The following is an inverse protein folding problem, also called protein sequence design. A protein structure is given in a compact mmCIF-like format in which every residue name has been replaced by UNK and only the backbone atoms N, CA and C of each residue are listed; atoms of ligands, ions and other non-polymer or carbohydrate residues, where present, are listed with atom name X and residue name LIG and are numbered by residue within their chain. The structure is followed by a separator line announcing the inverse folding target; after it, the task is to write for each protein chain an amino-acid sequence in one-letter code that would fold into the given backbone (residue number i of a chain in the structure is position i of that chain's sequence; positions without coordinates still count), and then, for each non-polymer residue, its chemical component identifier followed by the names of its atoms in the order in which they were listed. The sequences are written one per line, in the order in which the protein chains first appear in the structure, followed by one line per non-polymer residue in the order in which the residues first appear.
data_IF_974312238270
#
_entry.id   IF_974312238270
#
_cell.length_a   1.000
_cell.length_b   1.000
_cell.length_c   1.000
_cell.angle_alpha   90.00
_cell.angle_beta   90.00
_cell.angle_gamma   90.00
#
_symmetry.space_group_name_H-M   'P 1'
#
loop_
_entity.id
_entity.type
_entity.pdbx_description
1 polymer ?
#
# COMPACT_ATOMS: atom_id res chain seq x y z
N UNK A 1 20.02 32.07 2.17
CA UNK A 1 19.38 31.08 2.63
C UNK A 1 17.80 30.45 2.05
N UNK A 2 16.83 31.65 2.27
CA UNK A 2 15.62 31.90 2.48
C UNK A 2 15.06 30.99 1.11
N UNK A 3 15.98 31.08 0.16
CA UNK A 3 15.22 30.68 -0.90
C UNK A 3 15.48 28.74 -1.08
N UNK A 4 16.27 28.21 -0.74
CA UNK A 4 16.64 27.24 -0.46
C UNK A 4 15.32 26.11 0.44
N UNK A 5 15.13 27.34 1.51
CA UNK A 5 13.98 26.80 2.36
C UNK A 5 12.51 26.98 1.76
N UNK A 6 12.64 27.92 0.79
CA UNK A 6 10.60 28.41 0.21
C UNK A 6 10.73 27.36 -0.82
N UNK A 7 12.25 26.90 -2.11
CA UNK A 7 12.17 25.92 -2.73
C UNK A 7 11.84 24.54 -2.10
N UNK A 8 11.86 23.96 -1.22
CA UNK A 8 11.93 22.93 -0.04
C UNK A 8 10.41 22.70 0.11
N UNK A 9 9.86 23.80 0.30
CA UNK A 9 8.38 23.97 0.78
C UNK A 9 7.26 23.95 -0.51
N UNK A 10 7.39 24.57 -1.49
CA UNK A 10 7.11 24.73 -3.06
C UNK A 10 7.09 23.48 -3.65
N UNK A 11 7.90 22.17 -3.26
CA UNK A 11 7.95 21.16 -3.93
C UNK A 11 7.44 19.75 -2.62
N UNK A 12 7.09 20.19 -2.23
CA UNK A 12 6.74 19.34 -0.75
C UNK A 12 5.16 18.90 -1.17
N UNK A 13 4.92 17.84 -1.67
CA UNK A 13 3.83 16.65 -2.08
C UNK A 13 3.42 16.35 -1.17
N UNK A 14 2.05 16.08 -0.11
CA UNK A 14 1.79 14.87 0.84
C UNK A 14 1.15 14.21 0.24
N UNK A 15 1.37 12.86 0.78
CA UNK A 15 0.50 11.64 0.19
C UNK A 15 -0.75 11.45 0.33
N UNK A 16 -1.54 12.54 0.42
CA UNK A 16 -3.15 13.01 0.32
C UNK A 16 -3.46 13.89 -1.16
N UNK A 17 -2.31 14.57 -1.67
CA UNK A 17 -2.06 15.07 -2.84
C UNK A 17 -2.22 13.79 -4.27
N UNK A 18 -1.71 12.75 -3.81
CA UNK A 18 -1.39 11.83 -5.29
C UNK A 18 -1.91 10.20 -4.55
N UNK A 19 -2.41 10.46 -3.70
CA UNK A 19 -3.51 8.88 -3.08
C UNK A 19 -4.48 8.33 -4.00
N UNK A 20 -4.79 7.24 -4.39
CA UNK A 20 -6.08 6.67 -4.67
C UNK A 20 -7.04 6.68 -3.17
N UNK A 21 -8.16 7.70 -3.07
CA UNK A 21 -9.14 7.22 -2.45
C UNK A 21 -10.14 6.20 -2.16
N UNK A 22 -10.72 5.69 -3.77
CA UNK A 22 -11.74 4.81 -3.66
C UNK A 22 -11.32 3.00 -3.75
N UNK A 23 -10.68 3.22 -2.26
CA UNK A 23 -10.20 1.70 -1.93
C UNK A 23 -11.36 0.98 -0.88
N UNK A 24 -11.34 -0.50 -1.64
CA UNK A 24 -11.77 -1.38 -0.94
C UNK A 24 -11.49 -1.76 -0.01
N UNK A 25 -11.48 -2.42 0.96
CA UNK A 25 -11.02 -2.92 2.11
C UNK A 25 -11.92 -4.65 2.11
N UNK A 26 -11.16 -5.35 3.04
CA UNK A 26 -12.13 -6.80 3.27
C UNK A 26 -11.57 -7.24 4.96
N UNK A 27 -12.51 -7.44 5.74
CA UNK A 27 -12.08 -8.29 6.87
C UNK A 27 -11.46 -9.72 7.27
N UNK A 28 -11.27 -9.58 8.23
CA UNK A 28 -10.19 -11.01 8.76
C UNK A 28 -10.64 -12.40 8.45
N UNK A 29 -12.55 -12.33 8.72
CA UNK A 29 -13.14 -13.35 8.64
C UNK A 29 -13.92 -13.10 7.28
N UNK A 30 -13.04 -12.36 6.02
CA UNK A 30 -14.30 -12.55 5.44
C UNK A 30 -13.65 -13.82 4.58
N UNK A 31 -14.52 -14.85 3.41
CA UNK A 31 -13.99 -15.10 2.19
C UNK A 31 -12.99 -14.32 1.47
N UNK A 32 -12.04 -15.66 1.02
CA UNK A 32 -10.56 -14.90 0.61
C UNK A 32 -11.77 -15.26 -1.18
N UNK A 33 -12.68 -15.70 -1.53
CA UNK A 33 -13.33 -15.09 -2.74
C UNK A 33 -13.67 -13.61 -2.75
N UNK A 34 -13.61 -13.29 -1.51
CA UNK A 34 -14.36 -11.75 -1.33
C UNK A 34 -13.09 -10.82 -1.68
N UNK A 35 -11.78 -11.18 -1.12
CA UNK A 35 -10.80 -10.42 -1.77
C UNK A 35 -10.72 -10.47 -3.77
N UNK A 36 -10.94 -11.98 -4.16
CA UNK A 36 -10.53 -12.70 -5.60
C UNK A 36 -11.27 -11.44 -6.44
N UNK A 37 -12.93 -11.57 -6.01
CA UNK A 37 -13.67 -10.23 -6.59
C UNK A 37 -13.10 -9.00 -7.06
N UNK A 38 -12.82 -8.44 -5.55
CA UNK A 38 -12.10 -7.12 -5.68
C UNK A 38 -10.85 -6.66 -6.63
N UNK A 39 -9.57 -7.85 -6.71
CA UNK A 39 -8.88 -7.85 -6.88
C UNK A 39 -9.78 -7.71 -8.80
N UNK A 40 -10.31 -8.65 -8.94
CA UNK A 40 -10.64 -9.11 -10.70
C UNK A 40 -11.60 -7.64 -10.91
N UNK A 41 -12.24 -6.94 -10.05
CA UNK A 41 -13.11 -6.38 -10.46
C UNK A 41 -12.02 -4.63 -10.72
N UNK A 42 -11.56 -4.52 -9.95
CA UNK A 42 -10.78 -3.26 -9.78
C UNK A 42 -9.26 -3.58 -10.44
N UNK A 43 -9.25 -4.97 -11.03
CA UNK A 43 -7.70 -4.63 -11.61
C UNK A 43 -6.31 -4.47 -10.57
N UNK A 44 -6.73 -4.88 -9.53
CA UNK A 44 -5.37 -4.73 -8.35
C UNK A 44 -5.03 -6.45 -7.90
N UNK A 45 -3.63 -6.14 -7.29
CA UNK A 45 -3.36 -7.38 -6.96
C UNK A 45 -3.10 -7.52 -5.03
N UNK A 46 -3.99 -6.21 -4.71
CA UNK A 46 -3.61 -6.35 -3.41
C UNK A 46 -4.64 -5.49 -2.66
N UNK A 47 -5.46 -6.11 -1.98
CA UNK A 47 -6.07 -5.63 -0.59
C UNK A 47 -6.21 -5.16 0.85
N UNK A 48 -6.59 -4.12 1.03
CA UNK A 48 -6.00 -3.63 2.60
C UNK A 48 -7.11 -4.54 3.99
N UNK A 49 -6.77 -5.09 4.59
CA UNK A 49 -7.71 -6.04 5.39
C UNK A 49 -7.82 -4.81 6.52
N UNK A 50 -9.04 -4.53 7.07
CA UNK A 50 -9.24 -3.84 8.29
C UNK A 50 -9.98 -4.73 8.79
N UNK A 51 -10.25 -4.40 10.47
CA UNK A 51 -11.13 -4.14 11.78
C UNK A 51 -12.48 -3.24 11.31
N UNK A 52 -13.99 -3.61 11.93
CA UNK A 52 -14.98 -3.26 11.68
C UNK A 52 -14.74 -1.09 11.98
N UNK A 53 -13.85 -1.05 12.64
CA UNK A 53 -12.67 0.70 12.49
C UNK A 53 -12.90 1.08 11.85
N UNK A 54 -12.43 0.49 10.80
CA UNK A 54 -11.66 0.36 9.71
C UNK A 54 -9.69 0.63 9.44
N UNK A 55 -9.74 0.20 11.22
CA UNK A 55 -8.18 0.27 11.47
C UNK A 55 -7.11 -0.58 10.31
N UNK A 56 -6.26 -0.81 9.57
CA UNK A 56 -5.37 -1.77 9.15
C UNK A 56 -4.74 -2.56 10.08
N UNK A 57 -5.04 -3.90 9.60
CA UNK A 57 -4.47 -5.15 10.41
C UNK A 57 -3.22 -5.51 9.28
N UNK A 58 -3.79 -5.56 7.83
CA UNK A 58 -2.76 -6.30 6.87
C UNK A 58 -3.45 -5.99 6.17
N UNK A 59 -2.53 -6.96 4.87
CA UNK A 59 -2.80 -6.83 3.65
C UNK A 59 -3.03 -8.13 3.01
N UNK A 60 -4.04 -8.26 1.76
CA UNK A 60 -3.62 -9.43 0.98
C UNK A 60 -3.65 -9.33 -0.42
N UNK A 61 -2.67 -10.27 -0.88
CA UNK A 61 -2.16 -9.91 -2.01
C UNK A 61 -2.35 -11.07 -3.22
N UNK A 62 -2.66 -11.30 -4.17
CA UNK A 62 -2.83 -12.47 -5.32
C UNK A 62 -2.11 -13.63 -4.68
N UNK A 63 -0.36 -13.34 -4.48
CA UNK A 63 0.28 -14.06 -4.03
C UNK A 63 0.16 -14.56 -2.82
N UNK A 64 -0.38 -14.14 -2.10
CA UNK A 64 -0.79 -14.73 -0.46
C UNK A 64 -1.30 -16.01 -1.06
N UNK A 65 -2.92 -14.90 -1.65
CA UNK A 65 -3.69 -16.65 -1.78
C UNK A 65 -2.81 -17.37 -2.48
N UNK A 66 -2.58 -17.46 -3.75
CA UNK A 66 -1.90 -18.30 -4.19
C UNK A 66 -0.98 -19.42 -3.37
N UNK A 67 0.24 -18.53 -2.97
CA UNK A 67 1.03 -19.28 -1.94
C UNK A 67 0.53 -19.70 -0.92
N UNK A 68 -0.16 -19.78 0.14
CA UNK A 68 -0.87 -19.79 1.24
C UNK A 68 -2.10 -20.78 1.06
N UNK A 69 -3.24 -20.64 0.31
CA UNK A 69 -4.06 -20.76 -0.08
C UNK A 69 -3.43 -22.44 -0.65
N UNK A 70 -2.40 -22.93 -1.31
CA UNK A 70 -2.22 -24.08 -2.12
C UNK A 70 -1.41 -24.92 -0.69
N UNK A 71 -0.44 -24.03 -0.45
CA UNK A 71 -0.06 -24.61 0.57
C UNK A 71 -0.83 -25.56 2.02
N UNK A 72 -2.02 -24.56 2.32
CA UNK A 72 -3.15 -25.17 3.29
C UNK A 72 -3.80 -26.26 2.50
N UNK A 73 -3.84 -26.61 1.40
CA UNK A 73 -4.68 -27.47 0.52
C UNK A 73 -6.04 -26.48 0.54
N UNK A 74 -6.28 -25.81 0.40
CA UNK A 74 -7.82 -24.92 0.43
C UNK A 74 -8.42 -25.15 1.82
N UNK A 75 -8.07 -25.67 2.66
CA UNK A 75 -8.32 -26.12 3.62
C UNK A 75 -9.28 -24.84 4.49
N UNK A 76 -8.02 -23.69 4.65
CA UNK A 76 -8.64 -22.43 4.93
C UNK A 76 -9.56 -21.47 4.08
N UNK A 77 -10.83 -21.10 4.28
CA UNK A 77 -11.62 -20.23 3.34
C UNK A 77 -11.78 -18.30 3.94
N UNK A 78 -10.73 -18.31 5.12
CA UNK A 78 -10.96 -17.34 5.60
C UNK A 78 -9.55 -15.89 5.38
N UNK A 79 -9.72 -14.64 4.95
CA UNK A 79 -9.04 -13.38 4.73
C UNK A 79 -7.47 -14.03 5.89
N UNK A 80 -7.98 -14.38 7.10
CA UNK A 80 -7.13 -13.95 8.28
C UNK A 80 -6.48 -15.33 8.24
N UNK A 81 -6.23 -16.50 7.51
CA UNK A 81 -5.12 -17.30 6.74
C UNK A 81 -4.44 -17.24 5.89
N UNK A 82 -4.56 -16.49 4.96
CA UNK A 82 -3.54 -15.99 3.67
C UNK A 82 -3.42 -14.69 3.72
N UNK A 83 -3.83 -13.62 4.88
CA UNK A 83 -3.23 -12.22 4.75
C UNK A 83 -1.99 -12.26 5.71
N UNK A 84 -1.45 -10.75 4.97
CA UNK A 84 0.27 -10.61 5.97
C UNK A 84 -0.55 -9.66 6.90
N UNK A 85 -0.01 -9.59 7.84
CA UNK A 85 -0.30 -8.56 9.34
C UNK A 85 0.84 -7.89 9.15
N UNK A 86 0.27 -7.12 9.89
CA UNK A 86 1.53 -6.01 10.93
C UNK A 86 1.94 -5.07 9.18
N UNK A 87 1.64 -4.55 8.31
CA UNK A 87 2.28 -3.76 7.40
C UNK A 87 2.11 -2.09 7.80
N UNK A 88 3.09 -1.99 7.13
CA UNK A 88 3.69 -0.33 7.19
C UNK A 88 2.37 0.30 6.89
N UNK A 89 1.92 1.49 7.10
CA UNK A 89 1.11 2.47 6.86
C UNK A 89 1.73 4.09 6.26
N UNK A 90 1.37 4.54 5.27
CA UNK A 90 1.77 6.16 5.04
C UNK A 90 -0.07 6.73 5.38
N UNK A 91 0.77 8.21 6.08
CA UNK A 91 -0.44 9.07 6.94
C UNK A 91 -0.60 9.92 5.51
N UNK A 92 -1.67 10.47 5.73
CA UNK A 92 -1.88 11.51 4.49
C UNK A 92 -1.07 12.73 4.25
N UNK A 93 -0.93 13.06 5.78
CA UNK A 93 0.29 14.16 5.75
C UNK A 93 1.52 13.72 5.93
N UNK A 94 2.14 12.88 5.57
CA UNK A 94 3.13 12.20 5.16
C UNK A 94 3.67 13.09 3.53
N UNK A 95 5.31 13.19 3.60
CA UNK A 95 6.01 14.04 2.54
C UNK A 95 6.17 12.45 1.60
N UNK A 96 5.44 12.75 0.09
CA UNK A 96 6.08 11.54 -0.75
C UNK A 96 7.22 11.08 -0.94
N UNK A 97 8.31 12.33 -0.63
CA UNK A 97 9.37 11.18 -0.65
C UNK A 97 9.80 10.58 0.69
N UNK A 98 9.49 10.60 2.21
CA UNK A 98 9.06 9.47 3.16
C UNK A 98 8.53 8.60 3.00
N UNK A 99 7.44 8.75 2.59
CA UNK A 99 6.80 7.42 1.79
C UNK A 99 7.51 6.58 0.89
N UNK A 100 8.17 7.14 0.38
CA UNK A 100 9.02 6.34 -1.15
C UNK A 100 9.77 5.99 -0.23
N UNK A 101 10.53 6.08 0.54
CA UNK A 101 11.77 5.76 1.50
C UNK A 101 10.99 4.70 2.39
N UNK A 102 9.93 4.41 2.99
CA UNK A 102 9.21 3.55 3.57
C UNK A 102 9.15 2.38 2.25
N UNK A 103 8.41 2.74 1.65
CA UNK A 103 8.31 1.72 0.58
C UNK A 103 9.39 1.50 0.25
N UNK A 104 10.54 1.93 0.05
CA UNK A 104 12.28 1.29 -0.43
C UNK A 104 12.70 0.47 0.70
N UNK A 105 12.56 0.93 1.94
CA UNK A 105 12.87 0.14 3.46
C UNK A 105 12.53 -1.60 3.33
N UNK A 106 11.02 -1.24 3.21
CA UNK A 106 10.52 -2.63 3.28
C UNK A 106 10.27 -3.29 1.57
N UNK A 107 10.75 -3.10 1.05
CA UNK A 107 10.81 -3.51 -0.28
C UNK A 107 9.14 -3.80 -0.86
N UNK A 108 8.61 -2.78 -0.66
CA UNK A 108 6.85 -2.66 -1.22
C UNK A 108 6.65 -1.81 -2.35
N UNK A 109 5.44 -1.75 -3.03
CA UNK A 109 5.64 -0.89 -4.05
C UNK A 109 4.27 -0.25 -3.76
N UNK A 110 3.05 -0.55 -2.93
CA UNK A 110 2.24 0.00 -1.96
C UNK A 110 1.85 -0.22 -0.45
N UNK A 111 1.44 1.30 -0.38
CA UNK A 111 1.29 1.21 1.30
C UNK A 111 -0.36 1.83 0.89
N UNK A 112 -0.70 1.26 2.33
CA UNK A 112 -2.56 2.08 2.68
C UNK A 112 -1.91 3.17 3.41
N UNK A 113 -3.10 4.01 2.89
CA UNK A 113 -3.16 5.51 3.81
C UNK A 113 -3.63 5.42 4.64
N UNK A 114 -3.35 6.22 5.90
CA UNK A 114 -4.55 6.12 7.12
C UNK A 114 -4.78 7.80 7.31
N UNK A 115 -5.61 8.02 7.98
CA UNK A 115 -5.95 9.41 8.53
C UNK A 115 -6.46 8.75 9.51
N UNK A 116 -5.77 9.22 10.90
CA UNK A 116 -6.28 8.99 12.60
C UNK A 116 -6.28 7.37 12.45
N UNK A 117 -5.43 6.77 12.06
CA UNK A 117 -5.59 5.24 12.26
C UNK A 117 -6.75 4.96 11.18
N UNK A 118 -7.30 5.16 10.77
CA UNK A 118 -8.47 4.58 9.34
C UNK A 118 -7.91 4.55 8.59
N UNK A 119 -8.44 3.49 7.01
CA UNK A 119 -8.20 3.70 5.77
C UNK A 119 -8.93 4.22 5.19
N UNK A 120 -8.05 5.17 4.80
CA UNK A 120 -8.87 6.45 3.56
C UNK A 120 -7.63 6.16 2.19
N UNK A 121 -7.19 5.60 2.04
CA UNK A 121 -6.71 5.92 0.57
C UNK A 121 -5.56 4.26 0.22
N UNK A 122 -4.77 4.31 -0.84
CA UNK A 122 -3.77 3.77 -1.09
C UNK A 122 -2.86 4.46 -2.01
N UNK A 123 -1.74 4.29 -1.56
CA UNK A 123 -0.31 4.95 -2.29
C UNK A 123 0.73 3.94 -2.82
N UNK A 124 1.05 4.48 -4.41
CA UNK A 124 1.34 3.08 -5.36
C UNK A 124 2.60 3.86 -5.88
N UNK A 125 3.65 3.29 -6.25
CA UNK A 125 4.82 3.67 -7.09
C UNK A 125 4.13 4.17 -8.40
N UNK A 126 3.19 3.51 -8.99
CA UNK A 126 2.04 4.05 -10.20
C UNK A 126 1.82 5.77 -9.55
N UNK A 127 1.30 6.18 -8.98
CA UNK A 127 0.97 7.16 -8.55
C UNK A 127 2.22 8.23 -8.40
N UNK A 128 2.94 7.79 -7.81
CA UNK A 128 4.34 8.77 -7.88
C UNK A 128 4.98 8.85 -9.28
N UNK A 129 4.67 8.01 -10.35
CA UNK A 129 5.06 8.13 -11.69
C UNK A 129 4.52 9.28 -12.48
N UNK A 130 3.07 9.67 -11.77
CA UNK A 130 2.10 10.84 -12.56
C UNK A 130 2.93 11.67 -12.61
N UNK A 131 4.02 12.22 -11.39
CA UNK A 131 5.01 13.45 -11.59
C UNK A 131 6.18 13.55 -11.91
N UNK A 132 7.06 13.62 -12.54
CA UNK A 132 8.41 13.85 -12.82
C UNK A 132 9.38 14.09 -11.82
N UNK A 133 9.02 14.72 -10.92
CA UNK A 133 10.02 15.23 -9.83
C UNK A 133 10.19 13.97 -8.71
N UNK A 134 9.59 12.91 -9.33
CA UNK A 134 9.77 11.90 -7.91
C UNK A 134 10.57 10.46 -8.92
N UNK A 135 11.17 11.10 -9.81
CA UNK A 135 11.77 9.85 -11.16
C UNK A 135 13.03 9.63 -9.84
N UNK A 136 13.79 10.06 -8.84
CA UNK A 136 15.00 9.83 -8.32
C UNK A 136 14.11 8.70 -7.10
N UNK A 137 13.09 9.25 -6.45
CA UNK A 137 12.43 8.04 -5.73
C UNK A 137 11.70 6.76 -6.12
N UNK A 138 11.53 6.67 -6.73
CA UNK A 138 10.60 5.55 -8.11
C UNK A 138 11.92 4.53 -8.06
N UNK A 139 13.11 5.48 -8.62
CA UNK A 139 14.34 4.44 -9.22
C UNK A 139 15.37 4.00 -7.98
N UNK A 140 14.81 4.28 -6.69
CA UNK A 140 15.35 3.94 -5.35
C UNK A 140 14.37 3.03 -5.24
N UNK A 141 13.31 3.18 -5.14
CA UNK A 141 12.78 2.13 -4.60
C UNK A 141 12.72 0.63 -5.54
N UNK A 142 12.44 0.88 -6.85
CA UNK A 142 13.10 -0.29 -7.96
C UNK A 142 14.48 -0.79 -7.45
N UNK A 143 15.30 0.00 -7.15
CA UNK A 143 16.42 -0.83 -6.54
C UNK A 143 16.11 -1.41 -5.87
N UNK A 144 15.78 -1.39 -4.79
CA UNK A 144 15.58 -1.90 -3.84
C UNK A 144 14.84 -3.20 -3.61
N UNK A 145 13.50 -2.86 -4.16
CA UNK A 145 12.53 -4.37 -4.58
C UNK A 145 13.87 -5.23 -5.54
N UNK A 146 14.58 -4.71 -6.36
CA UNK A 146 15.55 -5.66 -7.63
C UNK A 146 16.81 -6.52 -6.15
N UNK A 147 17.07 -6.13 -5.40
CA UNK A 147 18.15 -6.76 -4.40
C UNK A 147 17.68 -7.59 -3.27
N UNK A 148 16.16 -6.71 -3.14
CA UNK A 148 15.16 -7.92 -2.08
C UNK A 148 14.75 -8.98 -2.54
N UNK A 149 14.84 -9.52 -4.03
CA UNK A 149 14.18 -10.66 -4.50
C UNK A 149 15.11 -11.60 -4.77
#
# INVERSE_FOLDING_TARGET
NNRLFLRKRMIAMLVKDLMTTSVSAVRPDDAIETAVKIMRGENIGIVPVCDIQKHVLGVVTDRDILMRSVSAGFSSSDIQSVMTPDVFCADVKDDIHDAAMLMAQNGVRRLPVVENNKLVGMLSLKDLAKKRIFIAEIGHVIYELSNKS
#
